data_IF_768319384471
#
_entry.id   IF_768319384471
#
_cell.length_a   1.000
_cell.length_b   1.000
_cell.length_c   1.000
_cell.angle_alpha   90.00
_cell.angle_beta   90.00
_cell.angle_gamma   90.00
#
_symmetry.space_group_name_H-M   'P 1'
#
loop_
_entity.id
_entity.type
_entity.pdbx_description
1 polymer ?
#
# COMPACT_ATOMS: atom_id res chain seq x y z
N UNK A 1 13.13 -4.91 9.04
CA UNK A 1 12.86 -5.97 9.91
C UNK A 1 12.98 -7.20 8.76
N UNK A 2 12.13 -7.53 8.52
CA UNK A 2 11.63 -8.88 7.87
C UNK A 2 11.75 -8.43 6.35
N UNK A 3 11.81 -7.39 5.33
CA UNK A 3 11.90 -7.57 4.37
C UNK A 3 13.60 -7.97 3.18
N UNK A 4 13.42 -8.37 2.75
CA UNK A 4 15.30 -8.52 2.06
C UNK A 4 15.54 -7.50 1.05
N UNK A 5 16.43 -6.77 0.90
CA UNK A 5 17.38 -5.87 0.21
C UNK A 5 17.68 -4.42 1.18
N UNK A 6 17.46 -2.93 0.39
CA UNK A 6 18.13 -2.15 0.94
C UNK A 6 16.83 -1.73 1.85
N UNK A 7 17.08 -1.14 2.47
CA UNK A 7 15.92 -0.69 3.99
C UNK A 7 16.31 1.27 3.52
N UNK A 8 14.63 1.88 2.65
CA UNK A 8 14.82 3.23 2.99
C UNK A 8 14.91 3.83 4.34
N UNK A 9 14.92 4.84 4.80
CA UNK A 9 14.86 5.12 6.10
C UNK A 9 13.27 6.12 6.67
N UNK A 10 13.34 6.67 5.38
CA UNK A 10 12.03 7.15 4.93
C UNK A 10 10.84 6.48 3.85
N UNK A 11 9.97 5.87 4.30
CA UNK A 11 9.05 5.25 3.07
C UNK A 11 7.25 5.22 3.27
N UNK A 12 6.49 5.01 2.01
CA UNK A 12 5.54 4.59 2.76
C UNK A 12 5.02 3.37 2.07
N UNK A 13 4.39 2.24 2.92
CA UNK A 13 4.27 1.11 2.40
C UNK A 13 3.03 0.78 2.33
N UNK A 14 2.23 0.59 1.51
CA UNK A 14 0.90 -0.30 0.96
C UNK A 14 0.48 -1.45 1.30
N UNK A 15 0.01 -1.65 2.13
CA UNK A 15 -0.70 -3.11 2.12
C UNK A 15 -1.84 -3.81 1.25
N UNK A 16 -1.72 -4.21 0.60
CA UNK A 16 -3.27 -5.05 -0.48
C UNK A 16 -3.90 -6.22 0.68
N UNK A 17 -4.68 -5.62 1.45
CA UNK A 17 -5.51 -6.71 2.21
C UNK A 17 -7.57 -6.62 1.41
N UNK A 18 -8.27 -7.33 2.60
CA UNK A 18 -9.29 -7.27 2.95
C UNK A 18 -9.26 -5.56 1.98
N UNK A 19 -9.04 -4.67 2.95
CA UNK A 19 -8.92 -3.12 2.39
C UNK A 19 -7.37 -2.87 2.39
N UNK A 20 -7.09 -1.77 1.48
CA UNK A 20 -6.06 -1.74 1.42
C UNK A 20 -5.67 -0.51 2.73
N UNK A 21 -4.57 -0.75 2.97
CA UNK A 21 -3.41 -0.34 4.18
C UNK A 21 -2.42 0.32 4.03
N UNK A 22 -1.90 1.47 5.27
CA UNK A 22 -0.65 1.82 5.17
C UNK A 22 0.23 1.36 6.07
N UNK A 23 1.76 2.10 5.78
CA UNK A 23 2.34 2.18 7.33
C UNK A 23 3.20 3.26 7.00
N UNK A 24 4.10 4.23 7.44
CA UNK A 24 4.94 5.55 7.01
C UNK A 24 5.89 4.96 8.35
N UNK A 25 7.30 4.87 7.37
CA UNK A 25 8.38 4.83 8.43
C UNK A 25 9.04 6.47 8.20
N UNK A 26 9.45 6.86 8.98
CA UNK A 26 10.23 7.88 8.73
C UNK A 26 11.44 7.66 10.21
N UNK A 27 12.82 8.05 9.41
CA UNK A 27 14.36 8.08 10.43
C UNK A 27 14.44 6.42 11.04
N UNK A 28 13.76 5.49 10.18
CA UNK A 28 13.66 4.23 10.31
C UNK A 28 12.77 3.45 11.50
N UNK A 29 11.92 4.26 11.79
CA UNK A 29 11.10 4.15 12.80
C UNK A 29 9.70 4.38 12.46
N UNK A 30 8.71 3.27 12.41
CA UNK A 30 7.03 3.11 12.74
C UNK A 30 7.09 4.32 13.24
N UNK A 31 5.85 5.45 11.98
CA UNK A 31 5.11 6.61 12.72
C UNK A 31 4.11 6.69 12.49
N UNK A 32 3.29 6.37 14.08
CA UNK A 32 2.17 5.99 14.55
C UNK A 32 1.36 6.97 14.69
N UNK A 33 1.80 8.43 14.36
CA UNK A 33 1.02 9.43 14.81
C UNK A 33 0.14 9.71 15.88
N UNK A 34 -0.85 10.51 16.35
CA UNK A 34 -1.09 11.07 17.65
C UNK A 34 -2.06 9.97 18.39
N UNK A 35 -3.05 9.95 17.45
CA UNK A 35 -4.00 8.52 17.83
C UNK A 35 -3.37 6.67 17.34
N UNK A 36 -2.49 6.57 16.77
CA UNK A 36 -2.14 5.44 16.27
C UNK A 36 -2.31 4.86 14.82
N UNK A 37 -3.10 5.88 13.81
CA UNK A 37 -3.61 5.60 13.02
C UNK A 37 -2.94 6.58 11.73
N UNK A 38 -1.41 6.92 11.62
CA UNK A 38 -1.14 7.44 11.10
C UNK A 38 -0.69 6.27 9.99
N UNK A 39 -0.78 7.05 8.47
CA UNK A 39 -1.08 6.34 7.39
C UNK A 39 -1.78 5.13 7.34
N UNK A 40 -3.34 5.65 7.51
CA UNK A 40 -4.25 4.85 7.27
C UNK A 40 -5.04 5.81 5.85
N UNK A 41 -4.04 4.99 4.77
CA UNK A 41 -4.31 5.65 3.27
C UNK A 41 -5.40 5.23 2.71
N UNK A 42 -6.49 4.80 3.75
CA UNK A 42 -7.92 4.33 2.94
C UNK A 42 -9.03 5.02 2.17
N UNK A 43 -8.72 6.45 3.50
CA UNK A 43 -9.38 7.48 3.31
C UNK A 43 -9.04 8.48 2.62
N UNK A 44 -7.79 8.75 1.52
CA UNK A 44 -7.00 9.38 1.26
C UNK A 44 -8.40 9.38 -0.29
N UNK A 45 -8.10 10.59 -0.75
CA UNK A 45 -9.06 11.06 -1.88
C UNK A 45 -8.58 10.86 -2.59
N UNK A 46 -8.49 9.90 -4.09
CA UNK A 46 -8.01 9.86 -5.11
C UNK A 46 -9.09 9.51 -6.55
N UNK A 47 -8.68 9.87 -7.58
CA UNK A 47 -9.03 9.99 -8.98
C UNK A 47 -9.65 8.91 -9.14
N UNK A 48 -11.28 9.06 -9.13
CA UNK A 48 -11.68 7.40 -9.77
C UNK A 48 -11.44 7.56 -11.34
N UNK A 49 -12.19 6.21 -12.10
CA UNK A 49 -11.91 5.76 -13.65
C UNK A 49 -13.14 7.02 -14.48
N UNK A 50 -14.14 8.13 -13.12
CA UNK A 50 -14.75 8.58 -14.13
C UNK A 50 -14.78 10.29 -13.90
N UNK A 51 -13.61 10.28 -13.50
CA UNK A 51 -13.04 11.84 -13.11
C UNK A 51 -13.30 12.13 -11.99
N UNK A 52 -14.18 11.50 -10.95
CA UNK A 52 -14.56 11.96 -9.74
C UNK A 52 -14.02 11.52 -8.57
N UNK A 53 -13.58 12.02 -7.50
CA UNK A 53 -12.88 11.71 -6.19
C UNK A 53 -13.65 10.53 -5.85
N UNK A 54 -12.67 9.89 -5.36
CA UNK A 54 -13.22 8.37 -4.27
C UNK A 54 -12.01 7.85 -3.43
N UNK A 55 -12.46 7.16 -2.41
CA UNK A 55 -11.63 6.67 -1.48
C UNK A 55 -10.27 5.89 -2.02
N UNK A 56 -9.30 5.80 -1.89
CA UNK A 56 -8.23 4.83 -2.08
C UNK A 56 -8.98 3.46 -1.72
N UNK A 57 -9.31 3.65 -0.40
CA UNK A 57 -9.69 2.17 0.09
C UNK A 57 -11.50 1.61 -0.66
N UNK A 58 -11.85 2.16 -1.80
CA UNK A 58 -12.70 1.70 -2.58
C UNK A 58 -12.27 1.07 -3.87
N UNK A 59 -11.26 1.63 -4.28
CA UNK A 59 -10.58 1.75 -5.52
C UNK A 59 -9.26 0.64 -5.59
N UNK A 60 -8.35 0.19 -4.36
CA UNK A 60 -7.18 -0.53 -4.69
C UNK A 60 -7.67 -1.85 -3.46
N UNK A 61 -8.68 -1.63 -2.65
CA UNK A 61 -9.06 -3.09 -1.79
C UNK A 61 -9.72 -4.20 -2.47
N UNK A 62 -8.91 -5.51 -1.63
CA UNK A 62 -9.09 -6.46 -2.48
C UNK A 62 -10.47 -6.90 -2.47
N UNK A 63 -11.17 -5.95 -1.62
CA UNK A 63 -12.98 -6.25 -1.63
C UNK A 63 -13.89 -5.59 -2.59
N UNK A 64 -12.78 -4.47 -3.29
CA UNK A 64 -13.21 -4.10 -4.45
C UNK A 64 -13.14 -5.23 -5.61
N UNK A 65 -11.76 -5.75 -5.84
CA UNK A 65 -12.05 -6.96 -6.80
C UNK A 65 -12.98 -7.91 -6.36
N UNK A 66 -13.14 -8.22 -5.56
CA UNK A 66 -13.90 -9.38 -4.78
C UNK A 66 -15.95 -9.00 -5.82
N UNK A 67 -15.92 -7.49 -5.46
CA UNK A 67 -17.27 -7.38 -5.68
C UNK A 67 -17.23 -7.10 -7.19
N UNK A 68 -16.04 -6.98 -7.88
CA UNK A 68 -16.07 -7.14 -9.37
C UNK A 68 -16.38 -8.32 -10.23
N UNK A 69 -15.83 -8.98 -9.31
CA UNK A 69 -15.51 -10.49 -9.55
C UNK A 69 -17.27 -11.31 -9.42
N UNK A 70 -17.78 -10.74 -8.16
CA UNK A 70 -19.48 -11.14 -7.97
C UNK A 70 -20.26 -10.78 -8.92
N UNK A 71 -19.68 -9.79 -9.30
CA UNK A 71 -20.83 -9.13 -10.16
C UNK A 71 -20.77 -9.33 -11.71
N UNK A 72 -19.80 -10.13 -12.05
CA UNK A 72 -19.74 -11.02 -13.46
C UNK A 72 -19.87 -12.71 -12.92
N UNK A 73 -20.38 -12.77 -11.81
CA UNK A 73 -20.64 -13.88 -11.65
C UNK A 73 -19.53 -14.79 -11.89
N UNK A 74 -18.54 -14.38 -11.19
CA UNK A 74 -17.01 -14.97 -10.83
C UNK A 74 -16.39 -15.56 -9.37
N UNK A 75 -16.58 -17.14 -9.15
CA UNK A 75 -16.66 -16.92 -7.24
C UNK A 75 -14.82 -15.84 -6.66
N UNK A 76 -15.68 -15.01 -5.96
CA UNK A 76 -14.34 -14.54 -5.26
C UNK A 76 -13.93 -15.21 -4.35
N UNK A 77 -14.47 -16.11 -3.55
CA UNK A 77 -14.61 -16.72 -2.35
C UNK A 77 -12.45 -17.25 -1.89
N UNK A 78 -11.77 -17.89 -3.20
CA UNK A 78 -10.10 -17.66 -3.54
C UNK A 78 -9.75 -16.98 -3.00
N UNK A 79 -9.43 -15.76 -3.54
CA UNK A 79 -8.74 -14.32 -3.00
C UNK A 79 -8.18 -14.59 -1.55
N UNK A 80 -8.97 -15.08 -0.65
CA UNK A 80 -8.91 -15.08 0.66
C UNK A 80 -8.67 -15.72 1.23
N UNK A 81 -8.08 -17.49 0.86
CA UNK A 81 -7.77 -18.73 1.38
C UNK A 81 -6.61 -18.86 0.45
N UNK A 82 -5.80 -18.42 -0.76
CA UNK A 82 -4.52 -18.90 -0.87
C UNK A 82 -4.08 -17.30 -1.43
N UNK A 83 -2.37 -17.01 -0.92
CA UNK A 83 -2.36 -15.73 -1.57
C UNK A 83 -1.23 -15.72 -2.63
N UNK A 84 -1.09 -17.28 -2.74
CA UNK A 84 -0.34 -17.92 -3.87
C UNK A 84 -0.86 -17.93 -5.35
N UNK A 85 -2.01 -18.35 -5.49
CA UNK A 85 -2.60 -18.73 -6.60
C UNK A 85 -4.39 -17.87 -6.62
N UNK A 86 -4.56 -16.88 -7.75
CA UNK A 86 -6.11 -16.58 -7.47
C UNK A 86 -6.48 -16.45 -8.92
N UNK A 87 -7.71 -17.26 -8.78
CA UNK A 87 -8.62 -17.33 -9.86
C UNK A 87 -9.81 -15.88 -10.40
N UNK A 88 -8.74 -15.35 -11.00
CA UNK A 88 -9.43 -14.32 -11.68
C UNK A 88 -9.54 -13.81 -13.27
N UNK A 89 -10.52 -13.73 -14.21
CA UNK A 89 -10.71 -13.70 -15.18
C UNK A 89 -9.48 -12.12 -16.09
N UNK A 90 -8.99 -12.05 -16.72
CA UNK A 90 -7.96 -11.50 -16.79
C UNK A 90 -8.53 -10.12 -17.34
N UNK A 91 -9.53 -9.87 -17.86
CA UNK A 91 -10.43 -8.53 -18.05
C UNK A 91 -10.39 -7.78 -16.38
N UNK A 92 -11.36 -8.62 -15.41
CA UNK A 92 -11.09 -8.25 -14.24
C UNK A 92 -10.67 -7.54 -13.90
N UNK A 93 -9.66 -8.59 -13.63
CA UNK A 93 -7.65 -8.55 -12.81
C UNK A 93 -7.45 -7.00 -13.62
N UNK A 94 -7.21 -7.01 -14.79
CA UNK A 94 -6.68 -5.59 -15.31
C UNK A 94 -7.05 -4.46 -15.15
N UNK A 95 -8.53 -4.61 -15.27
CA UNK A 95 -9.25 -3.55 -14.90
C UNK A 95 -8.82 -2.57 -13.37
N UNK A 96 -8.93 -3.86 -12.49
CA UNK A 96 -8.62 -3.30 -10.91
C UNK A 96 -7.56 -3.14 -10.65
N UNK A 97 -6.61 -3.60 -11.09
CA UNK A 97 -4.62 -2.82 -11.03
C UNK A 97 -5.10 -2.09 -11.85
N UNK A 98 -5.37 -1.62 -12.92
CA UNK A 98 -5.36 0.36 -13.48
C UNK A 98 -5.83 1.05 -12.28
N UNK A 99 -7.11 0.46 -12.06
CA UNK A 99 -7.92 1.46 -11.17
C UNK A 99 -7.06 2.02 -9.60
N UNK A 100 -6.25 0.88 -9.10
CA UNK A 100 -5.55 0.73 -7.97
C UNK A 100 -4.18 1.43 -8.17
N UNK A 101 -3.73 1.31 -9.44
CA UNK A 101 -2.20 2.11 -9.89
C UNK A 101 -3.07 3.36 -9.47
N UNK A 102 -3.97 3.68 -10.62
CA UNK A 102 -3.86 5.48 -10.34
C UNK A 102 -4.20 6.00 -9.16
N UNK A 103 -5.33 5.15 -8.59
CA UNK A 103 -4.79 5.78 -6.91
C UNK A 103 -3.93 5.78 -6.36
N UNK A 104 -3.44 4.75 -6.28
CA UNK A 104 -1.71 4.67 -5.91
C UNK A 104 -0.63 5.92 -6.22
N UNK A 105 -0.73 5.86 -7.33
CA UNK A 105 -0.03 7.28 -7.90
C UNK A 105 -0.52 8.56 -7.15
N UNK A 106 -1.84 9.01 -7.32
CA UNK A 106 -2.24 10.14 -7.02
C UNK A 106 -1.59 10.18 -5.21
N UNK A 107 -1.80 9.27 -4.44
CA UNK A 107 -1.89 9.15 -3.04
C UNK A 107 -0.30 9.16 -3.05
N UNK A 108 0.95 8.75 -3.40
CA UNK A 108 1.84 8.43 -3.77
C UNK A 108 2.23 9.72 -3.73
N UNK A 109 2.01 11.02 -4.97
CA UNK A 109 2.35 12.19 -4.93
C UNK A 109 1.72 12.92 -3.49
N UNK A 110 0.80 12.97 -3.04
CA UNK A 110 0.09 13.58 -2.03
C UNK A 110 0.97 13.22 -1.29
N UNK A 111 1.84 12.01 -0.84
CA UNK A 111 2.06 12.10 0.50
C UNK A 111 3.41 12.15 0.48
N UNK A 112 4.14 11.95 -0.77
CA UNK A 112 5.80 12.75 -1.42
C UNK A 112 5.73 14.20 -1.66
N UNK A 113 4.77 14.60 -1.73
CA UNK A 113 4.60 16.44 -1.06
C UNK A 113 4.91 17.04 0.13
N UNK A 114 4.28 15.56 1.43
CA UNK A 114 4.07 16.33 2.37
C UNK A 114 5.32 15.50 3.30
N UNK A 115 6.03 14.72 2.78
CA UNK A 115 6.69 13.65 3.88
C UNK A 115 8.42 13.85 3.09
N UNK A 116 8.62 13.92 1.59
CA UNK A 116 9.59 13.74 1.51
C UNK A 116 10.36 12.39 1.18
N UNK A 117 9.66 11.40 1.06
CA UNK A 117 9.68 10.16 0.90
C UNK A 117 10.70 9.33 -0.37
N UNK A 118 11.83 8.71 0.12
CA UNK A 118 12.95 7.91 -0.58
C UNK A 118 12.33 6.69 -1.11
N UNK A 119 11.16 5.89 -0.46
CA UNK A 119 10.99 4.89 -1.74
C UNK A 119 9.38 4.73 -1.07
N UNK A 120 8.43 3.94 -1.82
CA UNK A 120 7.24 3.60 -1.85
C UNK A 120 7.48 2.19 -2.03
N UNK A 121 6.89 1.20 -0.95
CA UNK A 121 6.53 0.10 -0.97
C UNK A 121 5.49 -0.77 -1.32
N UNK A 122 5.21 -1.40 -2.39
CA UNK A 122 3.84 -2.20 -2.57
C UNK A 122 3.94 -3.55 -1.96
N UNK A 123 2.86 -4.06 -0.94
CA UNK A 123 2.82 -5.61 -0.88
C UNK A 123 1.35 -5.80 -0.64
N UNK A 124 0.84 -7.06 0.01
CA UNK A 124 -0.03 -7.32 0.36
C UNK A 124 0.01 -8.68 0.06
N UNK A 125 -1.33 -9.24 0.58
CA UNK A 125 -1.80 -10.83 0.52
C UNK A 125 -2.26 -10.81 -1.56
N UNK A 126 -0.88 -11.49 -1.85
CA UNK A 126 -1.68 -11.38 -3.40
C UNK A 126 -0.12 -12.09 -4.31
N UNK A 127 -0.83 -13.13 -5.20
CA UNK A 127 0.35 -13.53 -5.94
C UNK A 127 1.26 -12.51 -6.13
N UNK A 128 3.15 -12.83 -6.04
CA UNK A 128 4.06 -12.20 -6.60
C UNK A 128 4.21 -11.33 -8.09
N UNK A 129 3.52 -12.13 -9.12
CA UNK A 129 3.50 -11.83 -10.09
C UNK A 129 2.12 -10.24 -10.58
N UNK A 130 1.27 -10.35 -9.67
CA UNK A 130 -0.02 -9.90 -9.48
C UNK A 130 0.81 -8.49 -8.63
N UNK A 131 1.65 -8.32 -7.57
CA UNK A 131 2.25 -7.58 -6.48
C UNK A 131 3.52 -6.76 -7.95
N UNK A 132 3.72 -7.45 -8.67
CA UNK A 132 4.93 -7.19 -9.91
C UNK A 132 4.27 -5.90 -10.58
N UNK A 133 2.88 -6.60 -10.71
CA UNK A 133 2.06 -5.97 -12.39
C UNK A 133 1.36 -4.64 -11.59
N UNK A 134 1.04 -4.48 -10.12
CA UNK A 134 0.29 -3.52 -9.59
C UNK A 134 1.88 -2.17 -9.70
N UNK A 135 2.91 -2.80 -9.01
CA UNK A 135 4.06 -1.87 -8.94
C UNK A 135 4.46 -1.60 -10.02
N UNK A 136 4.25 -2.01 -11.35
CA UNK A 136 4.90 -1.26 -12.63
C UNK A 136 3.71 -0.47 -13.30
N UNK A 137 2.70 -0.90 -13.05
CA UNK A 137 1.49 -0.15 -13.55
C UNK A 137 1.29 1.82 -12.26
N UNK A 138 1.43 1.38 -11.73
CA UNK A 138 1.69 2.51 -10.61
C UNK A 138 2.77 3.37 -10.74
N UNK A 139 3.85 2.33 -10.98
CA UNK A 139 5.34 3.76 -11.21
C UNK A 139 4.50 4.27 -12.83
N UNK A 140 3.93 3.38 -13.49
CA UNK A 140 3.84 4.26 -15.24
C UNK A 140 3.10 5.29 -14.78
N UNK A 141 1.75 5.02 -14.12
CA UNK A 141 0.75 6.29 -13.69
C UNK A 141 1.53 7.16 -13.09
N UNK A 142 2.23 7.12 -12.03
CA UNK A 142 2.64 7.79 -10.78
C UNK A 142 3.57 9.17 -12.15
N UNK A 143 4.53 8.60 -12.61
CA UNK A 143 5.11 9.29 -14.36
C UNK A 143 4.59 9.49 -15.26
N UNK A 144 3.24 9.63 -14.88
CA UNK A 144 2.15 10.43 -15.95
C UNK A 144 1.59 11.73 -15.42
N UNK A 145 1.82 12.12 -13.64
CA UNK A 145 1.76 12.96 -13.48
C UNK A 145 2.40 14.12 -13.38
N UNK A 146 1.97 15.51 -12.93
CA UNK A 146 2.65 16.60 -13.05
C UNK A 146 3.91 16.63 -11.47
N UNK A 147 4.94 15.95 -11.67
CA UNK A 147 6.21 16.27 -10.67
C UNK A 147 6.41 16.74 -10.24
N UNK A 148 6.55 18.34 -10.72
CA UNK A 148 7.03 19.54 -10.77
C UNK A 148 7.08 19.81 -9.17
N UNK A 149 8.30 20.20 -8.72
CA UNK A 149 9.07 20.72 -7.13
C UNK A 149 9.09 19.17 -6.10
N UNK A 150 8.75 18.09 -7.26
CA UNK A 150 8.96 16.63 -5.85
C UNK A 150 10.28 16.00 -6.55
N UNK A 151 11.19 15.80 -5.31
CA UNK A 151 11.83 14.63 -5.65
C UNK A 151 11.46 12.54 -5.65
N UNK A 152 11.21 12.45 -6.73
CA UNK A 152 9.94 11.18 -7.64
C UNK A 152 10.73 10.03 -6.20
N UNK A 153 9.55 9.42 -5.31
CA UNK A 153 10.04 8.28 -4.58
C UNK A 153 10.23 6.77 -5.49
N UNK A 154 11.68 6.15 -4.85
CA UNK A 154 11.18 4.82 -6.03
C UNK A 154 10.31 3.80 -5.54
N UNK A 155 9.33 3.73 -6.35
CA UNK A 155 8.63 2.52 -6.01
C UNK A 155 9.00 1.11 -6.21
N UNK A 156 8.91 0.29 -5.43
CA UNK A 156 9.26 -0.98 -5.27
C UNK A 156 8.23 -1.84 -4.69
N UNK A 157 8.47 -2.94 -4.93
CA UNK A 157 7.75 -4.09 -4.58
C UNK A 157 8.46 -4.67 -3.23
N UNK A 158 7.25 -5.07 -2.27
CA UNK A 158 7.81 -5.46 -0.68
C UNK A 158 8.12 -6.93 -0.74
N UNK A 159 9.09 -7.84 -0.17
CA UNK A 159 9.30 -8.66 -0.36
C UNK A 159 8.95 -9.90 0.63
N UNK A 160 7.74 -9.17 1.70
CA UNK A 160 7.69 -10.35 2.69
C UNK A 160 6.11 -11.43 2.41
N UNK A 161 5.04 -10.13 1.60
CA UNK A 161 4.01 -11.04 1.12
C UNK A 161 2.97 -10.72 1.78
N UNK A 162 2.23 -12.40 1.76
CA UNK A 162 1.18 -11.76 2.67
C UNK A 162 1.44 -12.21 4.07
N UNK A 163 2.71 -12.73 4.29
CA UNK A 163 2.44 -13.10 5.84
C UNK A 163 3.24 -11.26 6.38
N UNK A 164 3.17 -9.75 5.85
CA UNK A 164 3.70 -8.66 6.03
C UNK A 164 2.85 -8.19 7.76
N UNK A 165 1.78 -8.29 7.38
CA UNK A 165 0.55 -7.94 8.50
C UNK A 165 1.30 -8.54 9.66
N UNK A 166 0.96 -10.02 9.65
CA UNK A 166 1.39 -10.96 10.95
C UNK A 166 2.23 -10.92 11.64
N UNK A 167 3.61 -10.66 10.89
CA UNK A 167 5.02 -10.70 11.15
C UNK A 167 5.29 -9.21 11.83
N UNK A 168 4.53 -7.90 10.95
CA UNK A 168 4.85 -6.71 11.32
C UNK A 168 3.83 -6.51 12.91
N UNK A 169 2.80 -7.05 12.85
CA UNK A 169 1.92 -7.20 14.41
C UNK A 169 3.19 -7.99 15.40
N UNK A 170 3.45 -8.71 15.55
CA UNK A 170 3.98 -9.67 16.09
C UNK A 170 5.46 -9.53 16.23
N UNK A 171 6.21 -7.96 15.57
CA UNK A 171 7.26 -7.44 16.04
C UNK A 171 7.08 -6.27 16.67
N UNK A 172 6.03 -5.38 17.19
CA UNK A 172 5.37 -4.37 17.40
C UNK A 172 5.49 -4.49 19.34
N UNK A 173 5.31 -5.43 19.87
CA UNK A 173 5.53 -5.78 21.33
C UNK A 173 7.65 -5.95 21.57
N UNK A 174 7.99 -6.76 20.27
CA UNK A 174 9.88 -6.92 20.95
C UNK A 174 9.90 -5.54 20.81
N UNK A 175 9.90 -4.74 19.22
CA UNK A 175 10.42 -3.13 19.45
C UNK A 175 9.56 -2.40 20.62
N UNK A 176 8.45 -2.43 21.15
CA UNK A 176 8.45 -1.57 22.68
C UNK A 176 8.92 -1.69 24.20
N UNK A 177 9.64 -3.00 23.81
CA UNK A 177 9.78 -3.76 25.07
C UNK A 177 11.77 -3.56 25.02
N UNK A 178 12.22 -3.74 23.83
CA UNK A 178 13.77 -3.83 23.43
C UNK A 178 14.41 -2.79 22.22
N UNK A 179 13.76 -1.70 21.96
CA UNK A 179 14.06 -0.89 21.42
C UNK A 179 13.69 0.75 21.31
N UNK A 180 14.55 1.98 21.53
CA UNK A 180 14.52 3.02 22.26
C UNK A 180 13.25 3.52 21.04
N UNK A 181 12.52 3.90 21.76
CA UNK A 181 10.93 4.66 20.82
C UNK A 181 11.37 6.49 21.10
N UNK A 182 12.41 6.54 20.02
CA UNK A 182 12.32 8.21 19.50
C UNK A 182 11.04 9.21 19.24
N UNK A 183 10.02 8.47 19.06
CA UNK A 183 9.03 9.27 18.76
C UNK A 183 7.79 9.55 20.48
N UNK A 184 9.01 9.15 21.38
CA UNK A 184 8.65 9.45 22.99
C UNK A 184 8.17 10.67 23.27
N UNK A 185 9.33 11.67 22.91
CA UNK A 185 8.93 12.85 23.01
C UNK A 185 7.95 14.05 22.48
N UNK A 186 7.36 13.56 21.02
CA UNK A 186 6.09 13.83 20.51
C UNK A 186 4.64 13.52 20.94
N UNK A 187 5.12 12.16 22.40
CA UNK A 187 3.79 12.00 22.36
C UNK A 187 3.22 12.73 23.85
N UNK A 188 4.21 13.57 24.54
CA UNK A 188 4.00 14.21 25.71
C UNK A 188 4.23 15.37 25.78
N UNK A 189 3.93 16.31 24.57
CA UNK A 189 3.56 17.24 23.99
C UNK A 189 2.17 18.04 24.16
#
# INVERSE_FOLDING_TARGET
VFGTGDRPKDFLYFYFGYFIGGGLVLNGQLFTGRTGNAAGVGPMPVPGPDGRMRRLLDVASMSALAAAMDAADEPSGDLWQNPDEWHVSAPILSAWIDAAAEGLASAILSASTLMELEAVIIDGWMPPAIRAEITRRTEAAFHRLDLAGIDPPQIRQGTVGAQARSLGAAAIPLSQRYLIDQNAALRDA
#
